data_IF_148043383121
#
_entry.id   IF_148043383121
#
_cell.length_a   1.000
_cell.length_b   1.000
_cell.length_c   1.000
_cell.angle_alpha   90.00
_cell.angle_beta   90.00
_cell.angle_gamma   90.00
#
_symmetry.space_group_name_H-M   'P 1'
#
loop_
_entity.id
_entity.type
_entity.pdbx_description
1 polymer ?
#
# COMPACT_ATOMS: atom_id res chain seq x y z
N UNK A 1 44.00 -52.67 -2.16
CA UNK A 1 43.54 -51.85 -2.89
C UNK A 1 42.02 -50.63 -2.29
N UNK A 2 41.98 -49.69 -1.89
CA UNK A 2 41.47 -49.03 -1.45
C UNK A 2 40.96 -48.28 -1.66
N UNK A 3 39.83 -47.80 -2.20
CA UNK A 3 39.51 -46.67 -2.85
C UNK A 3 39.37 -45.68 -1.71
N UNK A 4 38.98 -44.62 -1.97
CA UNK A 4 38.72 -43.20 -1.03
C UNK A 4 37.26 -42.48 -0.86
N UNK A 5 36.67 -42.45 -0.06
CA UNK A 5 35.29 -41.58 0.10
C UNK A 5 35.23 -40.43 -0.56
N UNK A 6 34.69 -40.21 -1.53
CA UNK A 6 34.46 -38.86 -1.95
C UNK A 6 32.97 -38.45 -1.47
N UNK A 7 32.29 -38.84 -0.23
CA UNK A 7 31.01 -38.14 0.19
C UNK A 7 30.92 -37.43 0.90
N UNK A 8 31.85 -36.42 0.90
CA UNK A 8 31.82 -35.23 2.15
C UNK A 8 31.60 -34.06 1.54
N UNK A 9 32.06 -33.82 0.02
CA UNK A 9 32.13 -32.80 -0.64
C UNK A 9 30.69 -32.37 -0.94
N UNK A 10 29.56 -32.93 -1.38
CA UNK A 10 28.22 -32.44 -1.99
C UNK A 10 27.49 -32.20 -0.90
N UNK A 11 27.70 -32.51 0.33
CA UNK A 11 26.84 -31.73 1.24
C UNK A 11 27.00 -30.27 1.64
N UNK A 12 27.81 -29.82 1.59
CA UNK A 12 28.12 -28.24 1.57
C UNK A 12 27.58 -27.56 0.64
N UNK A 13 27.64 -27.54 -0.68
CA UNK A 13 27.20 -26.98 -1.58
C UNK A 13 25.92 -26.70 -1.76
N UNK A 14 24.93 -28.06 -1.35
CA UNK A 14 23.22 -27.69 -1.01
C UNK A 14 23.25 -26.31 -0.22
N UNK A 15 23.75 -26.29 0.86
CA UNK A 15 23.37 -25.80 2.27
C UNK A 15 23.36 -24.01 1.49
N UNK A 16 24.81 -23.98 0.66
CA UNK A 16 24.83 -22.61 0.15
C UNK A 16 24.01 -22.09 -0.77
N UNK A 17 23.37 -23.00 -1.63
CA UNK A 17 22.50 -22.75 -2.86
C UNK A 17 21.05 -22.40 -1.79
N UNK A 18 20.47 -22.76 -0.68
CA UNK A 18 19.64 -22.36 -0.07
C UNK A 18 19.41 -21.32 1.27
N UNK A 19 21.01 -20.56 1.17
CA UNK A 19 20.67 -19.40 1.88
C UNK A 19 20.79 -18.24 1.39
N UNK A 20 21.21 -18.39 -0.30
CA UNK A 20 21.17 -17.18 -0.86
C UNK A 20 19.85 -16.69 -2.05
N UNK A 21 18.52 -17.85 -1.59
CA UNK A 21 17.80 -17.62 -2.49
C UNK A 21 16.53 -17.11 -1.13
N UNK A 22 17.19 -17.15 -0.06
CA UNK A 22 16.18 -16.67 1.06
C UNK A 22 16.30 -14.91 1.28
N UNK A 23 17.35 -14.27 1.08
CA UNK A 23 17.56 -13.24 0.87
C UNK A 23 17.22 -11.91 -0.17
N UNK A 24 17.01 -13.21 -1.17
CA UNK A 24 16.52 -11.93 -2.43
C UNK A 24 15.02 -11.77 -2.50
N UNK A 25 14.45 -12.99 -1.57
CA UNK A 25 12.78 -12.73 -1.74
C UNK A 25 12.53 -11.50 -0.37
N UNK A 26 13.53 -11.64 0.64
CA UNK A 26 13.17 -10.50 1.64
C UNK A 26 13.69 -8.78 1.07
N UNK A 27 14.56 -9.41 0.36
CA UNK A 27 15.21 -7.46 -0.16
C UNK A 27 13.95 -6.79 -1.42
N UNK A 28 12.94 -7.87 -1.69
CA UNK A 28 12.36 -7.54 -2.60
C UNK A 28 10.86 -7.36 -2.02
N UNK A 29 10.41 -7.84 -0.87
CA UNK A 29 9.39 -7.54 0.25
C UNK A 29 9.87 -6.10 0.84
N UNK A 30 11.18 -5.67 0.82
CA UNK A 30 11.46 -4.24 1.55
C UNK A 30 11.50 -3.88 0.83
N UNK A 31 12.24 -3.43 -0.37
CA UNK A 31 12.23 -2.67 -1.71
C UNK A 31 10.58 -2.35 -2.10
N UNK A 32 10.00 -3.16 -2.00
CA UNK A 32 7.89 -2.75 -2.03
C UNK A 32 7.52 -2.24 -1.03
N UNK A 33 8.36 -1.65 -0.23
CA UNK A 33 8.07 -0.28 0.75
C UNK A 33 9.28 0.63 1.01
N UNK A 34 8.58 1.52 0.64
CA UNK A 34 8.44 2.90 1.24
C UNK A 34 9.05 4.15 0.30
N UNK A 35 8.55 4.37 -0.90
CA UNK A 35 7.95 6.14 -1.09
C UNK A 35 7.45 6.11 -0.42
N UNK A 36 7.57 7.45 0.17
CA UNK A 36 6.38 7.91 1.53
C UNK A 36 4.73 7.61 0.13
N UNK A 37 4.30 7.14 1.02
CA UNK A 37 2.91 7.32 0.25
C UNK A 37 2.42 7.47 0.68
N UNK A 38 1.44 9.11 0.54
CA UNK A 38 0.41 9.78 1.37
C UNK A 38 -0.23 9.16 1.96
N UNK A 39 -0.78 7.98 1.50
CA UNK A 39 -1.70 6.91 2.37
C UNK A 39 -1.00 5.83 2.85
N UNK A 40 -1.01 5.53 3.84
CA UNK A 40 -0.24 4.54 4.73
C UNK A 40 -1.00 3.66 5.17
N UNK A 41 -0.46 2.38 4.81
CA UNK A 41 -1.07 1.37 4.96
C UNK A 41 -0.84 0.40 3.20
N UNK A 42 -1.51 -1.11 3.51
CA UNK A 42 -1.51 -1.86 2.57
C UNK A 42 -3.04 -1.11 1.42
N UNK A 43 -2.87 -1.03 0.41
CA UNK A 43 -4.23 -0.96 -0.57
C UNK A 43 -4.09 -2.38 -1.70
N UNK A 44 -5.07 -2.64 -1.59
CA UNK A 44 -5.24 -4.02 -2.09
C UNK A 44 -6.37 -4.16 -3.08
N UNK A 45 -6.98 -4.69 -3.76
CA UNK A 45 -8.29 -4.88 -4.64
C UNK A 45 -8.85 -4.67 -3.82
N UNK A 46 -9.95 -4.20 -4.10
CA UNK A 46 -11.06 -4.19 -3.05
C UNK A 46 -11.55 -2.72 -2.23
N UNK A 47 -11.66 -3.07 -0.95
CA UNK A 47 -11.24 -2.10 0.36
C UNK A 47 -10.39 -2.26 1.00
N UNK A 48 -9.76 -0.98 1.63
CA UNK A 48 -8.33 -1.08 2.52
C UNK A 48 -8.62 -0.17 3.52
N UNK A 49 -8.37 -0.32 4.66
CA UNK A 49 -8.15 0.80 5.67
C UNK A 49 -6.56 1.28 5.65
N UNK A 50 -6.76 2.87 5.76
CA UNK A 50 -5.14 3.68 5.10
C UNK A 50 -5.42 4.82 6.19
N UNK A 51 -3.99 5.11 6.23
CA UNK A 51 -3.95 6.67 7.58
C UNK A 51 -3.61 7.44 6.23
N UNK A 52 -3.87 8.82 6.11
CA UNK A 52 -3.79 9.92 5.53
C UNK A 52 -2.63 10.77 6.32
N UNK A 53 -1.30 11.37 5.46
CA UNK A 53 -0.55 11.77 5.93
C UNK A 53 -1.04 13.34 6.52
N UNK A 54 -2.04 13.56 5.88
CA UNK A 54 -2.78 14.93 6.15
C UNK A 54 -2.27 16.04 5.00
N UNK A 55 -3.02 16.83 4.96
CA UNK A 55 -2.54 18.34 4.04
C UNK A 55 -4.54 18.08 3.04
N UNK A 56 -4.36 19.02 1.85
CA UNK A 56 -5.56 19.40 1.26
C UNK A 56 -6.21 18.44 0.51
N UNK A 57 -7.81 18.48 0.33
CA UNK A 57 -8.49 17.51 -0.36
C UNK A 57 -8.04 17.05 -1.48
N UNK A 58 -7.33 18.18 -2.70
CA UNK A 58 -6.75 18.25 -3.52
C UNK A 58 -5.42 17.01 -3.74
N UNK A 59 -4.69 17.35 -2.99
CA UNK A 59 -3.62 16.52 -2.45
C UNK A 59 -4.02 15.05 -2.56
N UNK A 60 -4.88 14.76 -1.37
CA UNK A 60 -5.41 13.41 -1.37
C UNK A 60 -6.17 13.02 -2.57
N UNK A 61 -7.08 13.59 -3.34
CA UNK A 61 -7.60 13.52 -5.06
C UNK A 61 -6.27 12.62 -5.61
N UNK A 62 -5.42 14.02 -6.04
CA UNK A 62 -4.20 13.48 -6.83
C UNK A 62 -3.18 12.10 -6.33
N UNK A 63 -3.25 11.90 -4.86
CA UNK A 63 -2.54 10.88 -4.86
C UNK A 63 -3.16 9.65 -4.72
N UNK A 64 -4.52 9.68 -4.28
CA UNK A 64 -5.56 8.81 -4.70
C UNK A 64 -5.49 8.35 -6.29
N UNK A 65 -5.13 9.24 -7.35
CA UNK A 65 -5.58 8.87 -8.44
C UNK A 65 -3.88 8.16 -8.91
N UNK A 66 -2.62 8.65 -8.83
CA UNK A 66 -1.74 8.08 -8.87
C UNK A 66 -1.51 6.65 -8.31
N UNK A 67 -2.42 6.33 -6.93
CA UNK A 67 -2.44 4.80 -6.51
C UNK A 67 -3.52 4.02 -7.26
N UNK A 68 -3.54 4.26 -7.94
CA UNK A 68 -5.36 3.60 -8.33
C UNK A 68 -6.59 3.65 -7.71
N UNK A 69 -6.40 4.21 -6.75
CA UNK A 69 -7.55 4.66 -5.99
C UNK A 69 -8.99 4.93 -6.29
N UNK A 70 -9.48 4.16 -6.36
CA UNK A 70 -11.20 4.66 -7.06
C UNK A 70 -12.38 6.10 -6.25
N UNK A 71 -11.78 5.38 -4.80
CA UNK A 71 -12.86 5.73 -3.92
C UNK A 71 -12.03 6.01 -3.06
N UNK A 72 -11.83 7.13 -1.70
CA UNK A 72 -11.92 7.45 -0.65
C UNK A 72 -12.94 7.39 0.38
N UNK A 73 -13.34 6.50 1.62
CA UNK A 73 -14.35 6.90 2.15
C UNK A 73 -13.93 7.84 3.74
N UNK A 74 -14.44 8.28 4.31
CA UNK A 74 -14.32 8.49 6.31
C UNK A 74 -15.58 8.48 6.76
N UNK A 75 -15.24 8.09 7.83
CA UNK A 75 -16.71 7.87 8.73
C UNK A 75 -16.70 9.19 9.64
N UNK A 76 -17.86 9.90 9.09
CA UNK A 76 -18.16 11.42 9.94
C UNK A 76 -19.66 11.33 10.73
N UNK A 77 -19.14 10.68 11.43
CA UNK A 77 -20.48 10.77 12.37
C UNK A 77 -21.05 9.59 12.28
N UNK A 78 -21.74 9.46 11.95
CA UNK A 78 -22.95 8.00 11.65
C UNK A 78 -22.85 7.41 9.88
N UNK A 79 -22.19 8.57 9.23
CA UNK A 79 -22.37 8.27 7.79
C UNK A 79 -21.00 8.17 7.14
N UNK A 80 -21.21 7.71 6.16
CA UNK A 80 -19.90 7.16 5.36
C UNK A 80 -19.92 8.63 4.08
N UNK A 81 -18.44 9.56 4.49
CA UNK A 81 -18.80 10.61 3.31
C UNK A 81 -17.55 10.25 2.13
N UNK A 82 -17.87 10.44 0.50
CA UNK A 82 -17.28 9.40 -0.28
C UNK A 82 -16.15 10.87 -1.05
N UNK A 83 -14.98 10.72 -1.64
CA UNK A 83 -14.36 11.38 -2.30
C UNK A 83 -13.88 10.33 -3.43
N UNK A 84 -14.27 10.68 -4.33
CA UNK A 84 -14.46 9.78 -5.55
C UNK A 84 -13.53 10.55 -6.84
N UNK A 85 -12.33 9.40 -6.70
CA UNK A 85 -11.36 10.01 -7.89
C UNK A 85 -11.56 10.30 -9.27
N UNK A 86 -11.31 11.68 -9.94
CA UNK A 86 -12.01 11.77 -10.90
C UNK A 86 -12.90 12.20 -11.10
N UNK A 87 -13.69 12.56 -10.71
CA UNK A 87 -15.25 12.71 -10.52
C UNK A 87 -15.22 14.67 -10.62
N UNK A 88 -15.92 14.90 -11.09
CA UNK A 88 -16.42 16.44 -10.65
C UNK A 88 -16.57 16.74 -9.48
N UNK A 89 -16.15 17.88 -9.03
CA UNK A 89 -16.38 18.53 -8.44
C UNK A 89 -17.57 18.32 -7.15
N UNK A 90 -18.59 18.70 -7.65
CA UNK A 90 -19.76 18.60 -7.15
C UNK A 90 -20.06 17.20 -6.76
N UNK A 91 -19.59 16.35 -7.10
CA UNK A 91 -19.93 15.02 -6.95
C UNK A 91 -19.08 14.74 -5.67
N UNK A 92 -18.06 15.09 -5.20
CA UNK A 92 -17.02 15.44 -3.79
C UNK A 92 -17.10 16.44 -2.66
N UNK A 93 -18.64 16.93 -3.26
CA UNK A 93 -18.66 18.61 -2.48
C UNK A 93 -19.07 18.29 -0.69
N UNK A 94 -19.51 17.06 -0.59
CA UNK A 94 -20.08 16.53 0.81
C UNK A 94 -18.65 16.07 1.45
N UNK A 95 -17.54 16.13 0.52
CA UNK A 95 -16.60 15.34 1.45
C UNK A 95 -15.46 16.60 1.65
N UNK A 96 -15.33 18.02 0.60
CA UNK A 96 -14.79 18.95 0.77
C UNK A 96 -15.60 19.89 2.05
N UNK A 97 -16.67 20.06 1.88
CA UNK A 97 -17.84 20.56 3.32
C UNK A 97 -17.25 19.99 4.35
N UNK A 98 -16.77 18.56 4.50
CA UNK A 98 -16.52 17.93 5.82
C UNK A 98 -15.20 17.96 6.01
N UNK A 99 -14.15 18.62 4.98
CA UNK A 99 -12.94 19.05 5.44
C UNK A 99 -12.35 20.38 4.59
N UNK A 100 -13.25 21.68 5.10
CA UNK A 100 -12.67 22.53 5.01
C UNK A 100 -11.20 23.39 5.22
N UNK A 101 -10.39 22.91 5.39
CA UNK A 101 -9.01 23.17 5.65
C UNK A 101 -8.49 22.08 5.40
N UNK A 102 -8.63 21.13 5.01
CA UNK A 102 -8.47 20.07 4.87
C UNK A 102 -8.27 18.76 5.72
N UNK A 103 -8.09 17.57 5.30
CA UNK A 103 -7.80 16.32 5.59
C UNK A 103 -6.81 16.37 6.97
N UNK A 104 -6.82 16.59 7.77
CA UNK A 104 -5.99 15.73 9.33
C UNK A 104 -5.25 14.76 8.67
N UNK A 105 -3.72 14.83 9.96
CA UNK A 105 -2.81 14.17 9.79
C UNK A 105 -3.16 12.70 10.43
N UNK A 106 -2.98 11.20 9.60
CA UNK A 106 -3.37 10.17 10.33
C UNK A 106 -4.74 10.06 10.16
N UNK A 107 -5.26 10.42 9.32
CA UNK A 107 -7.29 10.57 9.05
C UNK A 107 -7.28 9.49 8.79
N UNK A 108 -8.14 8.19 9.51
CA UNK A 108 -8.33 6.69 8.82
C UNK A 108 -9.12 7.35 7.69
N UNK A 109 -8.82 6.73 6.44
CA UNK A 109 -9.74 6.00 5.20
C UNK A 109 -10.24 4.58 4.77
N UNK A 110 -11.00 4.78 4.36
CA UNK A 110 -11.43 3.15 3.67
C UNK A 110 -10.92 3.66 2.18
N UNK A 111 -10.18 2.36 1.55
CA UNK A 111 -9.41 2.87 0.12
C UNK A 111 -10.38 1.67 -0.71
N UNK A 112 -10.99 2.06 -2.00
CA UNK A 112 -11.40 1.44 -3.26
C UNK A 112 -10.59 1.22 -3.93
N UNK A 113 -10.51 0.19 -4.18
CA UNK A 113 -9.50 -0.09 -5.17
C UNK A 113 -10.14 -1.09 -6.34
N UNK A 114 -10.44 -0.92 -7.69
CA UNK A 114 -10.99 -1.65 -9.08
C UNK A 114 -10.02 -3.18 -8.86
N UNK A 115 -10.58 -4.36 -8.74
CA UNK A 115 -10.14 -5.44 -9.33
C UNK A 115 -9.72 -5.05 -10.77
N UNK A 116 -8.79 -5.16 -11.42
CA UNK A 116 -8.30 -5.10 -12.75
C UNK A 116 -8.72 -6.19 -13.71
#
# INVERSE_FOLDING_TARGET
MQWPPFAGVLKLAAALFILTASALAQANDAAAQSTPSCLQGPIRDGFSAVRYEGGSVRELEVCAYRLRVNALYVLAGDRYVSLLTGAPEFVNRDFHDHYPDGVPARTTLIAKRGSA
#
